data_IF_737868779784
#
_entry.id   IF_737868779784
#
_cell.length_a   1.000
_cell.length_b   1.000
_cell.length_c   1.000
_cell.angle_alpha   90.00
_cell.angle_beta   90.00
_cell.angle_gamma   90.00
#
_symmetry.space_group_name_H-M   'P 1'
#
loop_
_entity.id
_entity.type
_entity.pdbx_description
1 polymer ?
#
# COMPACT_ATOMS: atom_id res chain seq x y z
N UNK A 1 3.70 -23.01 -2.60
CA UNK A 1 4.18 -21.63 -3.62
C UNK A 1 5.83 -21.31 -3.38
N UNK A 2 6.59 -21.60 -4.74
CA UNK A 2 8.05 -21.28 -4.55
C UNK A 2 8.15 -19.57 -4.89
N UNK A 3 9.52 -19.15 -4.03
CA UNK A 3 9.82 -17.29 -4.86
C UNK A 3 9.04 -16.92 -5.74
N UNK A 4 9.43 -17.61 -7.29
CA UNK A 4 8.57 -17.14 -8.45
C UNK A 4 7.16 -17.21 -8.74
N UNK A 5 6.14 -17.78 -7.35
CA UNK A 5 5.10 -17.55 -7.71
C UNK A 5 4.42 -16.82 -7.11
N UNK A 6 4.89 -15.99 -6.13
CA UNK A 6 4.96 -14.66 -5.37
C UNK A 6 5.05 -13.86 -6.13
N UNK A 7 6.40 -13.65 -7.16
CA UNK A 7 6.74 -12.71 -7.57
C UNK A 7 5.83 -12.81 -8.78
N UNK A 8 5.05 -13.44 -9.56
CA UNK A 8 4.11 -13.80 -10.36
C UNK A 8 2.98 -13.00 -10.19
N UNK A 9 2.66 -13.62 -8.79
CA UNK A 9 1.58 -13.03 -8.16
C UNK A 9 1.58 -11.29 -7.94
N UNK A 10 2.53 -11.06 -7.19
CA UNK A 10 2.72 -9.40 -7.17
C UNK A 10 2.71 -8.56 -8.09
N UNK A 11 3.03 -9.29 -9.17
CA UNK A 11 2.87 -8.69 -10.79
C UNK A 11 1.92 -8.20 -11.35
N UNK A 12 1.20 -9.44 -11.07
CA UNK A 12 0.11 -9.15 -11.97
C UNK A 12 -0.90 -8.23 -11.06
N UNK A 13 -0.81 -8.32 -9.92
CA UNK A 13 -1.82 -7.48 -9.32
C UNK A 13 -1.59 -6.27 -9.65
N UNK A 14 -0.80 -5.41 -9.79
CA UNK A 14 -0.20 -4.95 -9.88
C UNK A 14 -0.25 -4.20 -11.65
N UNK A 15 -0.56 -5.09 -12.30
CA UNK A 15 -1.05 -5.36 -13.78
C UNK A 15 -2.78 -5.10 -14.01
N UNK A 16 -3.32 -5.70 -12.50
CA UNK A 16 -4.64 -5.68 -13.20
C UNK A 16 -5.41 -4.61 -12.13
N UNK A 17 -4.61 -3.86 -11.53
CA UNK A 17 -4.82 -2.30 -10.86
C UNK A 17 -4.96 -1.18 -12.00
N UNK A 18 -3.40 -1.94 -12.60
CA UNK A 18 -2.83 -0.83 -14.21
C UNK A 18 -4.78 -0.65 -14.86
N UNK A 19 -5.23 -1.88 -15.05
CA UNK A 19 -6.31 -2.26 -16.41
C UNK A 19 -7.34 -1.42 -15.50
N UNK A 20 -7.56 -2.01 -14.58
CA UNK A 20 -8.84 -1.23 -13.85
C UNK A 20 -8.55 0.20 -14.06
N UNK A 21 -7.64 1.03 -13.65
CA UNK A 21 -7.56 1.89 -13.63
C UNK A 21 -7.85 2.85 -15.35
N UNK A 22 -7.21 1.86 -16.57
CA UNK A 22 -7.22 2.60 -17.60
C UNK A 22 -9.12 2.68 -18.20
N UNK A 23 -9.86 1.96 -17.48
CA UNK A 23 -11.24 1.77 -17.65
C UNK A 23 -11.92 3.24 -17.19
N UNK A 24 -11.49 3.91 -16.44
CA UNK A 24 -11.90 5.18 -15.83
C UNK A 24 -11.66 6.71 -17.24
N UNK A 25 -12.64 7.56 -16.85
CA UNK A 25 -12.11 8.67 -17.70
C UNK A 25 -10.65 9.35 -16.62
N UNK A 26 -10.23 10.13 -17.51
CA UNK A 26 -8.74 11.04 -17.09
C UNK A 26 -8.64 11.38 -15.94
N UNK A 27 -10.00 12.08 -14.95
CA UNK A 27 -10.07 12.54 -13.98
C UNK A 27 -9.66 11.42 -12.88
N UNK A 28 -10.62 10.79 -13.18
CA UNK A 28 -11.37 9.71 -11.89
C UNK A 28 -9.75 8.74 -12.29
N UNK A 29 -9.42 8.46 -12.70
CA UNK A 29 -8.01 7.73 -13.37
C UNK A 29 -6.94 8.55 -12.84
N UNK A 30 -6.45 9.76 -12.92
CA UNK A 30 -5.83 10.42 -11.70
C UNK A 30 -6.18 10.27 -10.17
N UNK A 31 -6.92 10.60 -9.66
CA UNK A 31 -7.55 10.49 -8.63
C UNK A 31 -7.61 9.04 -7.64
N UNK A 32 -7.87 8.00 -9.10
CA UNK A 32 -7.68 6.99 -8.39
C UNK A 32 -6.00 6.02 -8.14
N UNK A 33 -5.24 6.88 -9.24
CA UNK A 33 -3.74 6.69 -8.98
C UNK A 33 -3.12 7.21 -7.81
N UNK A 34 -3.35 8.03 -7.19
CA UNK A 34 -3.00 9.30 -6.15
C UNK A 34 -3.12 7.75 -4.67
N UNK A 35 -2.41 7.92 -3.64
CA UNK A 35 -1.83 7.27 -3.03
C UNK A 35 -2.70 7.92 -1.64
N UNK A 36 -3.42 7.31 -0.79
CA UNK A 36 -4.70 7.30 0.51
C UNK A 36 -4.23 6.55 1.07
N UNK A 37 -4.73 7.12 2.59
CA UNK A 37 -5.40 6.14 3.62
C UNK A 37 -6.01 5.65 3.62
N UNK A 38 -5.94 3.94 3.44
CA UNK A 38 -7.20 3.13 3.73
C UNK A 38 -8.32 3.64 4.45
N UNK A 39 -7.90 3.99 5.51
CA UNK A 39 -8.86 4.27 6.77
C UNK A 39 -9.80 5.73 6.53
N UNK A 40 -8.68 6.98 6.09
CA UNK A 40 -9.34 8.35 6.31
C UNK A 40 -9.20 8.92 5.07
N UNK A 41 -8.75 8.38 3.49
CA UNK A 41 -8.72 9.07 2.48
C UNK A 41 -8.00 9.98 2.14
N UNK A 42 -7.07 10.23 2.94
CA UNK A 42 -5.99 11.80 2.98
C UNK A 42 -5.02 11.17 2.24
N UNK A 43 -4.65 12.18 1.38
CA UNK A 43 -3.61 11.65 0.38
C UNK A 43 -2.32 11.75 1.24
N UNK A 44 -1.42 10.90 0.52
CA UNK A 44 0.03 10.61 0.89
C UNK A 44 1.06 12.01 1.22
N UNK A 45 0.76 12.47 0.17
CA UNK A 45 1.10 14.01 0.59
C UNK A 45 1.13 14.88 1.61
N UNK A 46 0.14 14.76 2.04
CA UNK A 46 -0.83 14.94 3.94
C UNK A 46 0.25 14.24 4.85
N UNK A 47 0.97 12.89 4.71
CA UNK A 47 0.90 12.26 5.93
C UNK A 47 2.68 12.92 6.47
N UNK A 48 2.63 13.36 7.78
CA UNK A 48 3.84 13.91 7.85
C UNK A 48 4.95 13.07 7.93
N UNK A 49 5.74 13.66 7.12
CA UNK A 49 7.63 12.47 7.35
C UNK A 49 7.99 12.48 8.54
N UNK A 50 7.96 10.57 8.83
CA UNK A 50 7.55 10.44 10.15
C UNK A 50 6.54 10.16 11.17
N UNK A 51 4.74 10.39 10.45
CA UNK A 51 4.37 10.15 11.05
C UNK A 51 3.52 8.41 11.37
N UNK A 52 3.95 8.49 12.91
CA UNK A 52 4.19 7.52 13.74
C UNK A 52 2.66 7.13 13.93
N UNK A 53 2.73 6.01 12.64
CA UNK A 53 0.99 5.31 14.47
C UNK A 53 1.18 5.07 15.34
N UNK A 54 0.86 6.18 15.68
CA UNK A 54 0.43 6.60 17.20
C UNK A 54 0.05 5.27 18.54
N UNK A 55 -0.84 4.14 17.79
CA UNK A 55 -0.98 2.83 17.81
C UNK A 55 -0.15 1.65 17.72
N UNK A 56 0.83 2.07 17.13
CA UNK A 56 2.15 1.48 16.75
C UNK A 56 2.77 0.96 18.56
N UNK A 57 3.11 -0.43 18.54
CA UNK A 57 3.68 -0.50 19.95
C UNK A 57 5.09 -1.18 19.92
N UNK A 58 5.66 0.06 19.40
CA UNK A 58 7.67 -0.81 19.38
C UNK A 58 7.65 -1.88 20.02
N UNK A 59 7.84 -1.54 21.08
CA UNK A 59 8.09 -2.73 22.56
C UNK A 59 7.43 -4.19 21.89
N UNK A 60 5.99 -4.02 21.65
CA UNK A 60 5.31 -5.34 21.35
C UNK A 60 5.88 -5.58 19.52
N UNK A 61 6.02 -4.77 19.08
CA UNK A 61 6.75 -5.90 17.62
C UNK A 61 7.69 -6.22 17.79
N UNK A 62 8.98 -5.65 18.87
CA UNK A 62 10.18 -6.51 19.00
C UNK A 62 10.16 -7.36 19.64
N UNK A 63 9.23 -8.11 20.52
CA UNK A 63 9.28 -8.90 21.11
C UNK A 63 8.43 -10.14 20.82
N UNK A 64 7.73 -9.86 19.37
CA UNK A 64 7.00 -10.62 18.65
C UNK A 64 8.08 -11.21 17.20
N UNK A 65 9.16 -10.00 17.33
CA UNK A 65 9.87 -10.10 15.68
C UNK A 65 10.50 -10.80 16.86
N UNK A 66 10.37 -12.42 16.45
CA UNK A 66 11.50 -13.35 16.78
C UNK A 66 12.91 -12.80 16.64
N UNK A 67 13.97 -12.89 17.30
CA UNK A 67 15.35 -12.46 16.92
C UNK A 67 15.94 -13.47 15.54
N UNK A 68 17.19 -12.75 14.82
CA UNK A 68 17.39 -13.52 14.30
C UNK A 68 17.83 -14.83 14.44
#
# INVERSE_FOLDING_TARGET
MKGRDYLWCLVHTLLDREDELERFCPECRSRGAEERCPVCGRPASSWAEGSVNISFDMEKFEQGAGKP
#
